data_IF_914549799211
#
_entry.id   IF_914549799211
#
_cell.length_a   1.000
_cell.length_b   1.000
_cell.length_c   1.000
_cell.angle_alpha   90.00
_cell.angle_beta   90.00
_cell.angle_gamma   90.00
#
_symmetry.space_group_name_H-M   'P 1'
#
loop_
_entity.id
_entity.type
_entity.pdbx_description
1 polymer ?
#
# COMPACT_ATOMS: atom_id res chain seq x y z
N UNK A 1 -78.66 1.91 -24.48
CA UNK A 1 -77.72 1.41 -23.87
C UNK A 1 -76.31 0.26 -24.68
N UNK A 2 -75.36 0.46 -25.04
CA UNK A 2 -74.25 0.97 -23.83
C UNK A 2 -73.18 1.67 -24.46
N UNK A 3 -72.62 2.68 -23.48
CA UNK A 3 -71.24 3.49 -23.91
C UNK A 3 -70.54 2.66 -24.59
N UNK A 4 -69.54 4.12 -25.53
CA UNK A 4 -68.29 3.37 -25.96
C UNK A 4 -67.42 3.88 -24.65
N UNK A 5 -66.78 3.22 -24.59
CA UNK A 5 -65.33 3.28 -23.75
C UNK A 5 -63.69 3.40 -24.53
N UNK A 6 -63.29 4.93 -24.27
CA UNK A 6 -61.89 4.97 -24.08
C UNK A 6 -60.49 4.71 -24.74
N UNK A 7 -60.67 5.40 -26.16
CA UNK A 7 -59.42 5.08 -26.72
C UNK A 7 -58.56 6.54 -26.81
N UNK A 8 -58.59 6.66 -25.12
CA UNK A 8 -57.33 8.18 -25.22
C UNK A 8 -56.20 7.57 -24.25
N UNK A 9 -56.07 6.37 -24.24
CA UNK A 9 -54.47 5.74 -23.22
C UNK A 9 -53.60 5.80 -23.89
N UNK A 10 -53.30 5.73 -25.13
CA UNK A 10 -51.89 5.20 -25.89
C UNK A 10 -51.14 6.45 -26.41
N UNK A 11 -51.65 7.80 -26.41
CA UNK A 11 -51.12 9.17 -27.37
C UNK A 11 -50.31 9.70 -25.82
N UNK A 12 -50.74 9.17 -24.11
CA UNK A 12 -50.83 9.90 -23.26
C UNK A 12 -49.43 9.58 -22.85
N UNK A 13 -49.26 8.24 -23.11
CA UNK A 13 -48.30 7.03 -22.33
C UNK A 13 -47.11 7.13 -22.94
N UNK A 14 -47.00 7.60 -24.68
CA UNK A 14 -46.21 7.58 -25.90
C UNK A 14 -45.32 9.41 -25.22
N UNK A 15 -46.04 10.21 -24.88
CA UNK A 15 -45.78 11.29 -24.63
C UNK A 15 -44.99 11.68 -23.16
N UNK A 16 -45.57 10.58 -22.16
CA UNK A 16 -44.77 10.43 -20.81
C UNK A 16 -43.39 9.61 -20.85
N UNK A 17 -43.62 8.55 -22.10
CA UNK A 17 -42.07 7.82 -22.68
C UNK A 17 -41.25 8.73 -23.52
N UNK A 18 -41.41 9.86 -24.21
CA UNK A 18 -40.55 10.91 -24.63
C UNK A 18 -40.19 12.07 -23.83
N UNK A 19 -40.92 12.29 -22.58
CA UNK A 19 -40.78 13.04 -21.96
C UNK A 19 -39.21 12.29 -20.86
N UNK A 20 -39.94 11.28 -20.27
CA UNK A 20 -38.80 10.36 -19.29
C UNK A 20 -37.39 10.34 -20.14
N UNK A 21 -37.48 10.01 -21.72
CA UNK A 21 -36.12 9.62 -22.59
C UNK A 21 -35.48 10.87 -22.55
N UNK A 22 -36.32 12.56 -22.58
CA UNK A 22 -35.31 13.67 -22.71
C UNK A 22 -34.87 13.48 -21.21
N UNK A 23 -35.59 13.51 -20.50
CA UNK A 23 -35.15 13.51 -18.84
C UNK A 23 -33.60 12.46 -18.97
N UNK A 24 -33.72 11.67 -19.30
CA UNK A 24 -32.45 10.81 -19.00
C UNK A 24 -31.21 11.18 -19.94
N UNK A 25 -31.70 11.49 -21.42
CA UNK A 25 -30.57 11.99 -22.43
C UNK A 25 -29.76 13.61 -21.39
N UNK A 26 -30.81 14.50 -21.00
CA UNK A 26 -30.20 15.09 -19.98
C UNK A 26 -29.51 15.03 -18.46
N UNK A 27 -30.10 13.59 -18.28
CA UNK A 27 -28.86 13.50 -17.19
C UNK A 27 -27.86 12.41 -17.22
N UNK A 28 -27.89 12.38 -18.15
CA UNK A 28 -26.28 11.08 -19.00
C UNK A 28 -25.95 12.16 -19.59
N UNK A 29 -25.89 13.76 -19.93
CA UNK A 29 -25.20 14.83 -19.75
C UNK A 29 -24.28 15.08 -18.69
N UNK A 30 -25.40 15.61 -17.47
CA UNK A 30 -25.25 15.92 -16.88
C UNK A 30 -23.95 15.28 -15.90
N UNK A 31 -24.19 13.79 -15.72
CA UNK A 31 -23.38 12.61 -15.08
C UNK A 31 -21.80 12.82 -15.84
N UNK A 32 -21.74 12.96 -17.92
CA UNK A 32 -20.74 12.48 -17.98
C UNK A 32 -19.75 13.93 -17.92
N UNK A 33 -20.49 14.88 -17.50
CA UNK A 33 -19.94 16.45 -17.04
C UNK A 33 -19.29 16.38 -15.56
N UNK A 34 -19.95 15.53 -14.65
CA UNK A 34 -19.01 15.23 -13.20
C UNK A 34 -17.97 14.38 -13.48
N UNK A 35 -18.19 13.13 -14.11
CA UNK A 35 -17.03 12.43 -14.43
C UNK A 35 -15.99 12.88 -14.99
N UNK A 36 -16.03 14.48 -16.32
CA UNK A 36 -15.10 14.88 -16.74
C UNK A 36 -14.53 15.80 -15.20
N UNK A 37 -15.02 16.24 -14.42
CA UNK A 37 -14.55 17.14 -13.12
C UNK A 37 -13.96 16.28 -12.42
N UNK A 38 -14.17 14.60 -12.40
CA UNK A 38 -13.59 13.94 -11.25
C UNK A 38 -11.85 13.59 -12.30
N UNK A 39 -12.23 13.37 -13.29
CA UNK A 39 -10.75 12.94 -13.91
C UNK A 39 -9.99 14.38 -13.75
N UNK A 40 -10.43 15.89 -14.24
CA UNK A 40 -9.63 16.61 -14.12
C UNK A 40 -8.61 16.53 -12.25
N UNK A 41 -10.09 16.85 -11.29
CA UNK A 41 -9.56 16.51 -9.79
C UNK A 41 -8.37 15.34 -9.99
N UNK A 42 -8.75 14.27 -10.38
CA UNK A 42 -7.55 13.00 -10.41
C UNK A 42 -6.29 13.20 -10.97
N UNK A 43 -6.33 14.10 -11.85
CA UNK A 43 -4.84 14.50 -12.91
C UNK A 43 -4.23 15.63 -12.10
N UNK A 44 -4.48 16.72 -10.85
CA UNK A 44 -4.46 18.14 -10.79
C UNK A 44 -3.66 16.93 -9.30
N UNK A 45 -4.89 16.12 -8.78
CA UNK A 45 -3.92 15.40 -7.56
C UNK A 45 -2.78 14.86 -7.86
N UNK A 46 -2.86 14.37 -9.32
CA UNK A 46 -1.71 13.07 -9.75
C UNK A 46 0.01 13.88 -9.83
N UNK A 47 -0.53 15.26 -10.52
CA UNK A 47 0.37 16.17 -10.45
C UNK A 47 0.88 16.61 -9.49
N UNK A 48 0.10 17.20 -8.33
CA UNK A 48 0.76 17.26 -7.13
C UNK A 48 1.45 16.56 -6.01
N UNK A 49 1.07 15.24 -6.31
CA UNK A 49 1.84 14.12 -5.74
C UNK A 49 3.41 13.63 -5.99
N UNK A 50 3.21 13.79 -7.50
CA UNK A 50 4.71 13.65 -7.84
C UNK A 50 5.26 15.01 -8.62
N UNK A 51 4.77 15.74 -8.06
CA UNK A 51 5.86 17.16 -7.65
C UNK A 51 6.70 17.02 -5.70
N UNK A 52 5.36 16.62 -5.29
CA UNK A 52 5.86 16.18 -3.79
C UNK A 52 6.86 15.13 -3.69
N UNK A 53 6.33 14.24 -4.64
CA UNK A 53 7.15 12.63 -4.26
C UNK A 53 9.00 13.78 -4.95
N UNK A 54 9.24 13.97 -6.34
CA UNK A 54 10.62 14.56 -6.92
C UNK A 54 10.92 15.74 -5.82
N UNK A 55 10.26 15.99 -4.60
CA UNK A 55 10.97 17.21 -3.31
C UNK A 55 11.25 16.24 -2.33
N UNK A 56 10.68 14.97 -1.42
CA UNK A 56 10.98 13.92 -1.29
C UNK A 56 11.83 13.22 -1.21
N UNK A 57 12.20 12.55 -2.61
CA UNK A 57 13.16 12.09 -3.33
C UNK A 57 14.96 12.47 -2.59
N UNK A 58 14.86 13.51 -2.57
CA UNK A 58 16.56 13.95 -1.97
C UNK A 58 16.12 14.27 -0.32
N UNK A 59 15.43 14.56 0.50
CA UNK A 59 14.94 14.50 1.75
C UNK A 59 15.20 12.94 2.30
N UNK A 60 14.52 12.15 1.53
CA UNK A 60 14.92 10.85 2.20
C UNK A 60 16.42 10.04 1.75
N UNK A 61 17.13 10.46 0.42
CA UNK A 61 18.32 10.13 0.64
C UNK A 61 19.22 10.58 1.68
N UNK A 62 18.81 11.96 1.72
CA UNK A 62 19.72 12.54 2.64
C UNK A 62 19.19 11.66 4.36
N UNK A 63 18.00 11.60 4.45
CA UNK A 63 18.07 10.94 5.95
C UNK A 63 18.53 9.29 5.75
N UNK A 64 18.61 8.46 4.76
CA UNK A 64 19.01 7.38 4.71
C UNK A 64 20.62 7.09 4.76
N UNK A 65 21.69 8.31 4.57
CA UNK A 65 22.97 8.49 4.82
C UNK A 65 22.91 9.31 6.20
N UNK A 66 22.32 9.91 6.73
CA UNK A 66 22.14 9.54 8.41
C UNK A 66 21.91 8.10 9.26
N UNK A 67 20.71 7.50 8.74
CA UNK A 67 20.42 6.18 9.57
C UNK A 67 21.53 5.20 9.11
N UNK A 68 22.29 5.49 8.32
CA UNK A 68 23.37 4.34 7.75
C UNK A 68 24.67 4.60 9.18
N UNK A 69 24.72 5.39 9.75
CA UNK A 69 25.43 6.13 10.54
C UNK A 69 25.32 5.43 12.07
N UNK A 70 23.68 4.89 12.15
CA UNK A 70 23.45 4.59 12.97
C UNK A 70 23.12 3.00 13.74
N UNK A 71 24.17 2.19 14.10
CA UNK A 71 24.00 0.83 14.63
C UNK A 71 22.86 0.21 14.66
N UNK A 72 21.99 -0.64 13.97
CA UNK A 72 21.02 -1.44 14.34
C UNK A 72 19.54 -0.31 14.41
N UNK A 73 19.86 0.12 13.91
CA UNK A 73 18.25 1.63 13.68
C UNK A 73 16.98 1.13 13.66
N UNK A 74 17.25 0.39 12.23
CA UNK A 74 16.08 -0.55 11.85
C UNK A 74 15.43 -1.22 12.59
N UNK A 75 16.43 -2.54 13.21
CA UNK A 75 16.17 -3.36 13.94
C UNK A 75 15.15 -3.09 15.53
N UNK A 76 16.00 -2.26 16.04
CA UNK A 76 15.03 -1.40 16.67
C UNK A 76 13.90 -0.73 16.50
N UNK A 77 13.85 0.07 15.98
CA UNK A 77 12.80 0.55 15.12
C UNK A 77 11.69 -0.08 14.87
N UNK A 78 12.04 -1.41 14.28
CA UNK A 78 10.66 -2.00 14.20
C UNK A 78 10.34 -3.02 15.32
N UNK A 79 10.83 -2.89 16.53
CA UNK A 79 10.47 -3.82 17.74
C UNK A 79 9.54 -2.39 18.98
N UNK A 80 9.68 -0.89 17.99
CA UNK A 80 8.60 -0.41 18.90
C UNK A 80 7.14 -0.49 18.88
N UNK A 81 6.94 -1.03 17.40
CA UNK A 81 5.02 -0.65 17.18
C UNK A 81 4.99 -2.22 17.42
N UNK A 82 3.68 -2.58 18.84
CA UNK A 82 3.45 -3.52 19.29
C UNK A 82 2.68 -4.94 17.92
N UNK A 83 2.24 -4.42 16.68
CA UNK A 83 1.70 -5.47 15.82
C UNK A 83 3.29 -5.89 15.09
N UNK A 84 4.44 -5.56 14.85
CA UNK A 84 5.63 -5.98 14.29
C UNK A 84 6.10 -6.58 15.28
N UNK A 85 6.35 -6.24 16.99
CA UNK A 85 7.07 -7.32 17.60
C UNK A 85 6.18 -7.98 17.65
N UNK A 86 4.78 -8.54 17.75
CA UNK A 86 4.28 -9.52 17.93
C UNK A 86 4.24 -10.81 16.75
N UNK A 87 4.63 -10.56 15.45
CA UNK A 87 4.79 -11.07 14.73
C UNK A 87 6.83 -11.33 14.54
N UNK A 88 7.57 -10.63 15.22
CA UNK A 88 8.95 -10.71 14.91
C UNK A 88 9.01 -11.87 16.19
N UNK A 89 10.15 -13.05 15.50
CA UNK A 89 10.74 -13.69 16.84
C UNK A 89 12.58 -13.36 16.50
N UNK A 90 12.97 -13.71 17.70
CA UNK A 90 14.46 -14.04 17.95
C UNK A 90 15.48 -13.84 16.82
N UNK A 91 14.88 -14.86 15.92
CA UNK A 91 15.98 -15.00 14.56
C UNK A 91 15.63 -14.27 13.86
N UNK A 92 14.53 -13.79 13.20
CA UNK A 92 14.04 -12.22 12.70
C UNK A 92 14.88 -11.09 13.26
N UNK A 93 14.85 -10.82 14.87
CA UNK A 93 15.58 -10.04 14.90
C UNK A 93 16.96 -9.79 14.66
N UNK A 94 17.60 -10.88 14.52
CA UNK A 94 18.84 -11.27 13.94
C UNK A 94 19.57 -10.99 12.58
N UNK A 95 18.07 -11.47 11.88
CA UNK A 95 18.21 -11.29 10.18
C UNK A 95 17.98 -9.34 10.01
N UNK A 96 17.33 -8.70 11.16
CA UNK A 96 16.72 -7.23 10.99
C UNK A 96 18.63 -6.69 11.60
N UNK A 97 19.38 -7.06 12.23
CA UNK A 97 20.47 -6.60 12.56
C UNK A 97 20.85 -6.37 11.57
N UNK A 98 21.33 -6.87 10.36
CA UNK A 98 21.66 -6.77 9.04
C UNK A 98 20.66 -5.87 8.22
N UNK A 99 19.54 -5.86 8.35
CA UNK A 99 18.90 -4.14 7.82
C UNK A 99 19.49 -3.10 7.56
N UNK A 100 20.11 -2.80 6.44
CA UNK A 100 20.38 -1.51 6.57
C UNK A 100 18.87 -0.20 5.79
N UNK A 101 18.51 -0.62 5.49
CA UNK A 101 17.46 0.29 4.61
C UNK A 101 15.91 -0.55 4.34
N UNK A 102 15.41 0.51 4.86
CA UNK A 102 13.37 0.67 4.48
C UNK A 102 13.52 1.60 3.44
N UNK A 103 13.05 1.03 2.17
CA UNK A 103 12.25 2.03 1.41
C UNK A 103 10.89 1.67 0.64
N UNK A 104 10.39 2.56 0.88
CA UNK A 104 8.56 2.94 0.15
C UNK A 104 9.18 3.33 -1.28
N UNK A 105 9.01 2.70 -2.21
CA UNK A 105 8.44 3.22 -3.80
C UNK A 105 6.69 3.11 -3.94
N UNK A 106 6.57 4.19 -4.54
CA UNK A 106 5.39 4.27 -4.64
C UNK A 106 5.35 4.42 -6.11
N UNK A 107 4.03 3.25 -6.77
CA UNK A 107 3.89 3.97 -8.52
C UNK A 107 4.10 5.44 -9.08
N UNK A 108 4.09 5.57 -10.13
CA UNK A 108 3.90 6.47 -11.00
C UNK A 108 2.35 7.20 -11.21
N UNK A 109 1.57 6.25 -10.97
CA UNK A 109 -0.10 6.40 -10.86
C UNK A 109 -0.21 5.91 -9.20
N UNK A 110 -0.34 6.74 -8.26
CA UNK A 110 -0.13 6.64 -6.90
C UNK A 110 -1.27 5.49 -6.55
N UNK A 111 -2.68 5.53 -7.32
CA UNK A 111 -3.62 4.47 -6.87
C UNK A 111 -3.30 3.00 -7.70
N UNK A 112 -1.69 2.76 -7.69
CA UNK A 112 -1.72 1.53 -8.69
C UNK A 112 -0.83 0.93 -7.80
N UNK A 113 -0.43 1.82 -6.88
CA UNK A 113 0.03 0.56 -5.52
C UNK A 113 1.70 1.32 -5.34
N UNK A 114 1.86 0.61 -4.26
CA UNK A 114 3.66 0.78 -3.52
C UNK A 114 4.33 -0.69 -3.79
N UNK A 115 5.43 -0.54 -3.04
CA UNK A 115 6.31 -1.28 -2.70
C UNK A 115 7.35 -1.21 -2.00
N UNK A 116 7.07 -1.99 -0.58
CA UNK A 116 8.21 -2.40 0.05
C UNK A 116 9.53 -2.93 -0.33
N UNK A 117 10.49 -2.11 0.34
CA UNK A 117 11.99 -2.88 -0.32
C UNK A 117 12.13 -2.63 1.49
N UNK A 118 13.56 -3.99 1.51
CA UNK A 118 14.17 -4.54 2.63
C UNK A 118 15.49 -4.50 1.85
N UNK A 119 16.54 -3.73 2.06
CA UNK A 119 18.15 -3.81 2.00
C UNK A 119 18.72 -4.44 3.03
N UNK A 120 19.64 -5.51 2.37
CA UNK A 120 20.27 -6.12 3.38
C UNK A 120 21.50 -6.03 3.05
N UNK A 121 22.54 -6.08 4.38
CA UNK A 121 24.06 -6.16 4.00
C UNK A 121 23.75 -7.71 4.16
N UNK A 122 25.25 -8.28 3.75
CA UNK A 122 26.31 -10.04 3.68
C UNK A 122 25.20 -10.22 5.37
N UNK A 123 24.38 -11.67 5.01
CA UNK A 123 24.18 -12.11 6.26
C UNK A 123 24.18 -13.53 6.18
N UNK A 124 24.17 -14.38 7.60
CA UNK A 124 24.41 -15.85 7.12
C UNK A 124 22.96 -16.67 7.16
N UNK A 125 21.64 -15.39 6.46
CA UNK A 125 20.18 -16.06 6.41
C UNK A 125 20.21 -16.56 5.20
N UNK A 126 20.38 -15.65 4.06
CA UNK A 126 19.64 -15.65 3.05
C UNK A 126 21.04 -14.78 2.07
N UNK A 127 21.16 -15.05 0.97
CA UNK A 127 21.83 -14.34 -0.29
C UNK A 127 21.46 -12.97 -0.99
N UNK A 128 19.42 -13.08 -0.47
CA UNK A 128 19.66 -11.79 -1.07
C UNK A 128 20.29 -10.49 -0.23
N UNK A 129 19.99 -9.44 -1.71
CA UNK A 129 20.90 -7.87 -0.64
C UNK A 129 19.53 -7.09 -0.80
N UNK A 130 18.51 -7.69 -1.31
CA UNK A 130 17.21 -6.94 -1.59
C UNK A 130 15.96 -7.79 -1.45
N UNK A 131 14.75 -7.51 -0.50
CA UNK A 131 13.58 -8.62 0.10
C UNK A 131 12.78 -7.22 -1.04
N UNK A 132 11.72 -7.42 -1.89
CA UNK A 132 10.96 -6.58 -1.60
C UNK A 132 9.40 -6.98 -2.20
N UNK A 133 8.11 -6.46 -1.42
CA UNK A 133 6.97 -6.80 -1.40
C UNK A 133 6.30 -5.81 -2.17
N UNK A 134 5.59 -6.10 -3.06
CA UNK A 134 5.00 -5.06 -4.03
C UNK A 134 3.38 -5.96 -3.81
N UNK A 135 2.47 -4.90 -3.67
CA UNK A 135 1.13 -4.00 -3.51
C UNK A 135 0.57 -3.30 -5.35
N UNK A 136 -0.25 -4.04 -5.98
CA UNK A 136 -0.87 -3.59 -7.45
C UNK A 136 -2.01 -3.51 -7.46
N UNK A 137 -2.38 -2.38 -7.52
CA UNK A 137 -3.89 -2.30 -7.25
C UNK A 137 -4.26 -1.87 -8.87
N UNK A 138 -5.65 -2.63 -9.25
CA UNK A 138 -6.53 -2.68 -10.38
C UNK A 138 -7.25 -1.24 -10.68
N UNK A 139 -7.47 -0.79 -11.74
CA UNK A 139 -8.84 0.47 -11.49
C UNK A 139 -10.41 -0.80 -10.96
N UNK A 140 -10.38 -1.65 -11.17
CA UNK A 140 -11.78 -2.69 -10.60
C UNK A 140 -11.24 -2.35 -8.88
N UNK A 141 -10.59 -2.12 -8.18
CA UNK A 141 -10.41 -2.61 -7.10
C UNK A 141 -9.51 -3.90 -6.58
N UNK A 142 -9.28 -4.31 -7.53
CA UNK A 142 -8.27 -6.43 -7.28
C UNK A 142 -6.96 -5.36 -6.21
N UNK A 143 -6.41 -6.44 -5.68
CA UNK A 143 -5.13 -6.12 -5.17
C UNK A 143 -4.53 -7.35 -5.23
N UNK A 144 -3.12 -7.20 -6.53
CA UNK A 144 -2.34 -8.05 -6.40
C UNK A 144 -1.31 -8.17 -5.55
N UNK A 145 -0.07 -8.83 -5.05
CA UNK A 145 0.41 -8.67 -4.18
C UNK A 145 1.64 -9.79 -4.90
N UNK A 146 3.37 -9.22 -5.19
CA UNK A 146 3.98 -10.09 -5.99
C UNK A 146 5.23 -9.83 -4.60
N UNK A 147 5.66 -10.83 -3.98
CA UNK A 147 6.76 -10.83 -3.05
C UNK A 147 7.90 -11.57 -3.34
N UNK A 148 9.13 -11.29 -3.43
CA UNK A 148 10.61 -12.41 -3.58
C UNK A 148 10.68 -13.03 -2.91
N UNK A 149 11.12 -13.78 -3.89
CA UNK A 149 11.59 -15.59 -3.35
C UNK A 149 12.75 -15.39 -2.47
N UNK A 150 12.92 -16.04 -1.20
CA UNK A 150 14.00 -15.48 -0.33
C UNK A 150 14.69 -17.04 -0.83
N UNK A 151 16.08 -16.88 -1.22
CA UNK A 151 17.36 -17.35 -1.33
C UNK A 151 18.00 -18.27 0.22
N UNK A 152 17.23 -18.50 0.72
CA UNK A 152 17.59 -19.39 2.05
C UNK A 152 19.38 -19.92 2.31
N UNK A 153 19.76 -19.72 3.40
CA UNK A 153 21.13 -20.09 3.22
C UNK A 153 20.87 -21.56 3.41
N UNK A 154 20.32 -21.62 4.46
CA UNK A 154 19.46 -23.10 4.93
C UNK A 154 18.13 -23.57 4.11
N UNK A 155 18.65 -24.21 3.43
CA UNK A 155 17.33 -25.01 2.32
C UNK A 155 15.47 -25.61 3.89
N UNK A 156 16.01 -25.89 4.70
CA UNK A 156 15.19 -26.02 5.75
C UNK A 156 14.57 -24.51 6.67
N UNK A 157 15.46 -23.86 6.50
CA UNK A 157 14.88 -22.71 7.54
C UNK A 157 13.19 -22.56 7.35
N UNK A 158 12.59 -22.34 6.62
CA UNK A 158 11.09 -21.99 6.11
C UNK A 158 10.54 -23.21 6.74
N UNK A 159 10.37 -24.13 6.66
CA UNK A 159 9.82 -25.39 7.09
C UNK A 159 10.32 -25.42 8.80
N UNK A 160 11.65 -25.21 9.44
CA UNK A 160 11.76 -25.26 10.93
C UNK A 160 11.49 -23.53 11.34
N UNK A 161 10.79 -22.86 10.76
CA UNK A 161 10.26 -21.37 11.74
C UNK A 161 9.62 -21.18 10.70
N UNK A 162 8.58 -21.77 10.81
CA UNK A 162 7.23 -21.84 9.62
C UNK A 162 6.68 -20.13 10.14
N UNK A 163 7.18 -19.64 11.67
CA UNK A 163 6.68 -18.61 12.28
C UNK A 163 7.16 -17.14 11.84
N UNK A 164 8.59 -17.37 11.48
CA UNK A 164 9.20 -16.44 10.99
C UNK A 164 9.15 -15.39 10.28
N UNK A 165 8.63 -13.93 10.07
CA UNK A 165 8.61 -12.55 9.94
C UNK A 165 8.74 -12.79 8.47
N UNK A 166 9.97 -13.11 8.08
CA UNK A 166 10.55 -13.16 6.74
C UNK A 166 9.92 -14.52 5.91
N UNK A 167 9.61 -15.52 6.74
CA UNK A 167 8.62 -16.60 6.22
C UNK A 167 7.30 -15.83 5.65
N UNK A 168 6.89 -15.79 6.69
CA UNK A 168 4.90 -15.36 6.62
C UNK A 168 4.99 -13.72 5.53
N UNK A 169 5.89 -13.04 5.97
CA UNK A 169 5.53 -11.50 5.28
C UNK A 169 5.73 -11.75 4.34
N UNK A 170 6.78 -12.39 3.35
CA UNK A 170 7.03 -12.73 1.89
C UNK A 170 6.12 -13.80 0.94
N UNK A 171 5.66 -14.33 1.81
CA UNK A 171 4.62 -15.39 1.02
C UNK A 171 3.80 -14.87 0.39
N UNK A 172 3.37 -15.22 -0.88
CA UNK A 172 2.20 -14.61 -1.65
C UNK A 172 0.70 -14.77 -1.20
N UNK A 173 0.61 -15.58 -0.62
CA UNK A 173 -0.80 -15.48 0.36
C UNK A 173 -1.21 -14.92 1.74
N UNK A 174 0.19 -14.23 1.84
CA UNK A 174 0.60 -13.77 3.49
C UNK A 174 -0.88 -12.70 3.75
N UNK A 175 -1.13 -13.24 4.64
CA UNK A 175 -2.41 -12.62 5.63
C UNK A 175 -1.97 -10.83 6.36
N UNK A 176 -0.16 -10.58 6.26
CA UNK A 176 -0.27 -9.74 7.24
C UNK A 176 -0.30 -8.26 6.50
N UNK A 177 -1.49 -8.42 5.75
CA UNK A 177 -1.52 -6.76 4.97
C UNK A 177 -1.49 -5.43 6.07
N UNK A 178 -1.70 -6.09 7.23
CA UNK A 178 -1.55 -4.84 8.08
C UNK A 178 0.25 -4.35 8.59
N UNK A 179 0.88 -5.16 8.61
CA UNK A 179 1.90 -5.12 8.89
C UNK A 179 2.80 -4.16 7.83
N UNK A 180 2.23 -4.57 6.70
CA UNK A 180 2.63 -3.34 5.51
C UNK A 180 2.05 -2.30 5.72
N UNK A 181 0.99 -2.22 6.27
CA UNK A 181 0.63 -0.80 6.40
C UNK A 181 0.98 0.00 7.52
N UNK A 182 1.66 -0.85 9.00
CA UNK A 182 2.40 -0.29 9.60
C UNK A 182 3.56 0.30 9.59
N UNK A 183 4.35 -0.68 8.66
CA UNK A 183 5.86 -0.26 7.80
C UNK A 183 5.75 1.27 6.81
N UNK A 184 4.70 0.81 6.08
CA UNK A 184 4.35 2.58 5.58
C UNK A 184 3.92 3.30 6.23
N UNK A 185 3.14 3.51 6.92
CA UNK A 185 2.03 4.53 7.37
C UNK A 185 3.17 5.07 8.94
N UNK A 186 3.42 4.27 9.63
CA UNK A 186 4.25 3.89 10.58
C UNK A 186 5.52 4.07 10.51
N UNK A 187 6.24 3.59 10.24
CA UNK A 187 7.73 2.97 10.60
C UNK A 187 8.59 3.81 9.61
N UNK A 188 8.04 3.87 8.04
CA UNK A 188 8.27 4.86 7.56
C UNK A 188 8.89 6.14 7.43
N UNK A 189 7.52 6.60 7.78
CA UNK A 189 6.93 8.05 7.89
C UNK A 189 7.63 8.65 8.76
N UNK A 190 8.09 8.48 9.73
CA UNK A 190 8.60 8.91 11.08
C UNK A 190 9.76 7.38 11.85
N UNK A 191 10.55 6.96 11.32
CA UNK A 191 11.62 5.97 12.03
C UNK A 191 12.33 6.75 13.34
N UNK A 192 12.52 8.00 12.79
CA UNK A 192 13.11 8.39 14.42
C UNK A 192 12.34 8.09 15.34
N UNK A 193 10.87 8.77 15.45
CA UNK A 193 9.98 8.32 16.77
C UNK A 193 9.79 7.25 16.67
N UNK A 194 9.48 5.79 15.95
CA UNK A 194 9.83 4.67 15.91
C UNK A 194 10.97 4.23 17.53
N UNK A 195 11.89 4.17 16.88
CA UNK A 195 13.60 4.53 16.84
C UNK A 195 13.54 5.22 18.31
N UNK A 196 13.30 6.11 18.79
CA UNK A 196 13.26 6.70 19.91
C UNK A 196 12.24 6.27 21.06
N UNK A 197 11.25 6.05 20.86
CA UNK A 197 9.83 5.57 21.92
C UNK A 197 10.57 4.06 22.55
N UNK A 198 11.46 3.36 22.06
CA UNK A 198 12.00 2.30 22.79
C UNK A 198 13.24 2.48 24.03
N UNK A 199 13.53 3.83 23.85
CA UNK A 199 14.63 4.54 24.54
C UNK A 199 13.88 4.92 25.91
N UNK A 200 12.42 5.36 25.69
CA UNK A 200 11.59 5.96 26.93
C UNK A 200 10.56 4.89 27.69
N UNK A 201 11.38 3.01 27.90
CA UNK A 201 10.97 2.47 28.48
C UNK A 201 11.64 1.74 29.52
N UNK A 202 13.58 2.07 28.99
CA UNK A 202 14.66 1.77 29.76
C UNK A 202 14.66 2.70 30.80
N UNK A 203 13.65 3.71 31.20
CA UNK A 203 14.15 4.75 32.50
C UNK A 203 13.34 4.65 33.97
N UNK A 204 12.56 3.72 33.42
CA UNK A 204 12.00 3.50 35.22
C UNK A 204 12.17 1.92 35.71
#
# INVERSE_FOLDING_TARGET
MAQAASNGRPAKKARQEDDVVSRLEELDRLQNELERFNDEVAAEILMVERRYNALRQPVYAERQQVIKGIPRFWSLAFQSHEELRTVLDPVDLQILDHLSEVRIVEQEDIKSGYTIKMLFGKNPFFENTELAKEFQFSDEGDLRVVSTDITWSDPSFPTTNPSSFFVLFFDQDSQLESVADVIRENLWTDPLRSYMSLDTTAAD
#
